data_IF_779718905008
#
_entry.id   IF_779718905008
#
_cell.length_a   1.000
_cell.length_b   1.000
_cell.length_c   1.000
_cell.angle_alpha   90.00
_cell.angle_beta   90.00
_cell.angle_gamma   90.00
#
_symmetry.space_group_name_H-M   'P 1'
#
loop_
_entity.id
_entity.type
_entity.pdbx_description
1 polymer ?
#
# COMPACT_ATOMS: atom_id res chain seq x y z
N UNK A 1 5.72 -46.02 1.10
CA UNK A 1 5.00 -44.51 1.71
C UNK A 1 5.62 -43.17 1.53
N UNK A 2 5.20 -42.54 0.18
CA UNK A 2 5.23 -41.76 -0.85
C UNK A 2 5.65 -40.28 -0.26
N UNK A 3 7.14 -40.00 -0.52
CA UNK A 3 7.69 -38.77 0.11
C UNK A 3 7.29 -37.96 -1.11
N UNK A 4 6.64 -37.81 -2.11
CA UNK A 4 6.46 -37.16 -3.36
C UNK A 4 5.73 -35.96 -2.99
N UNK A 5 4.68 -35.54 -1.51
CA UNK A 5 4.00 -34.86 -1.53
C UNK A 5 3.51 -33.48 -1.03
N UNK A 6 5.31 -32.87 -0.94
CA UNK A 6 5.98 -31.63 -0.58
C UNK A 6 6.21 -30.70 -1.86
N UNK A 7 5.60 -30.29 -1.83
CA UNK A 7 6.32 -28.91 -2.87
C UNK A 7 6.44 -28.64 -4.28
N UNK A 8 5.10 -29.14 -4.78
CA UNK A 8 4.86 -28.36 -6.19
C UNK A 8 3.78 -27.18 -5.89
N UNK A 9 3.98 -25.95 -5.88
CA UNK A 9 2.96 -24.96 -5.90
C UNK A 9 2.39 -25.29 -7.11
N UNK A 10 1.02 -25.25 -7.72
CA UNK A 10 0.68 -25.63 -8.82
C UNK A 10 1.29 -24.48 -9.23
N UNK A 11 1.40 -24.25 -10.93
CA UNK A 11 1.95 -22.87 -11.77
C UNK A 11 0.39 -21.95 -11.52
N UNK A 12 -0.49 -22.91 -11.56
CA UNK A 12 -1.80 -21.48 -11.56
C UNK A 12 -1.85 -20.91 -10.08
N UNK A 13 -1.30 -21.37 -9.04
CA UNK A 13 -1.07 -21.15 -7.39
C UNK A 13 -0.10 -19.74 -7.31
N UNK A 14 1.14 -19.80 -8.16
CA UNK A 14 1.88 -19.18 -8.49
C UNK A 14 1.52 -17.52 -9.30
N UNK A 15 0.82 -18.59 -10.47
CA UNK A 15 0.02 -17.29 -11.12
C UNK A 15 -0.71 -16.33 -10.28
N UNK A 16 -1.53 -17.04 -9.41
CA UNK A 16 -3.02 -16.47 -8.55
C UNK A 16 -1.98 -15.44 -7.87
N UNK A 17 -0.92 -15.94 -7.03
CA UNK A 17 -0.51 -15.20 -6.30
C UNK A 17 0.42 -13.98 -6.65
N UNK A 18 1.54 -13.86 -7.99
CA UNK A 18 1.75 -13.11 -8.75
C UNK A 18 0.99 -11.92 -9.00
N UNK A 19 -0.56 -12.11 -9.79
CA UNK A 19 -1.60 -11.67 -9.66
C UNK A 19 -2.81 -10.27 -8.68
N UNK A 20 -1.80 -11.23 -7.62
CA UNK A 20 -2.60 -10.71 -6.28
C UNK A 20 -1.68 -9.65 -5.57
N UNK A 21 -0.35 -9.55 -5.94
CA UNK A 21 0.86 -8.95 -5.65
C UNK A 21 0.51 -7.58 -6.43
N UNK A 22 0.59 -7.78 -7.87
CA UNK A 22 0.03 -6.85 -8.66
C UNK A 22 -0.97 -5.98 -8.27
N UNK A 23 -2.13 -6.56 -7.90
CA UNK A 23 -3.03 -6.06 -7.65
C UNK A 23 -3.05 -5.22 -5.83
N UNK A 24 -2.03 -5.68 -5.06
CA UNK A 24 -1.82 -5.03 -3.89
C UNK A 24 -0.72 -3.37 -4.63
N UNK A 25 -0.09 -3.72 -5.25
CA UNK A 25 1.30 -2.95 -5.66
C UNK A 25 0.10 -1.44 -6.70
N UNK A 26 -0.48 -1.78 -7.00
CA UNK A 26 -1.82 -1.27 -7.71
C UNK A 26 -2.58 -0.30 -6.72
N UNK A 27 -2.97 -1.12 -5.88
CA UNK A 27 -4.06 -0.39 -4.65
C UNK A 27 -2.82 0.93 -4.14
N UNK A 28 -1.59 0.88 -3.88
CA UNK A 28 -0.83 1.55 -3.03
C UNK A 28 -0.38 2.43 -4.20
N UNK A 29 -0.47 2.18 -5.07
CA UNK A 29 -0.49 3.46 -6.35
C UNK A 29 -1.82 4.39 -6.50
N UNK A 30 -2.64 3.40 -6.24
CA UNK A 30 -4.08 4.17 -6.49
C UNK A 30 -4.42 5.43 -5.16
N UNK A 31 -3.98 4.54 -4.13
CA UNK A 31 -4.30 5.24 -2.59
C UNK A 31 -4.17 6.71 -2.36
N UNK A 32 -3.01 7.68 -3.26
CA UNK A 32 -3.12 8.97 -2.89
C UNK A 32 -4.63 9.72 -3.69
N UNK A 33 -4.74 9.29 -5.24
CA UNK A 33 -6.29 9.60 -5.98
C UNK A 33 -7.44 9.13 -5.36
N UNK A 34 -7.59 7.65 -5.11
CA UNK A 34 -8.85 7.64 -4.16
C UNK A 34 -9.22 8.21 -2.84
N UNK A 35 -7.80 8.70 -2.18
CA UNK A 35 -8.37 8.96 -0.95
C UNK A 35 -8.35 10.74 -0.85
N UNK A 36 -8.24 11.37 -1.72
CA UNK A 36 -8.46 12.59 -2.32
C UNK A 36 -9.95 12.36 -2.74
N UNK A 37 -10.19 11.78 -3.80
CA UNK A 37 -11.75 11.95 -4.69
C UNK A 37 -12.34 11.98 -3.02
N UNK A 38 -12.23 11.24 -2.32
CA UNK A 38 -13.30 10.70 -0.94
C UNK A 38 -13.47 11.69 -0.30
N UNK A 39 -12.50 12.51 0.04
CA UNK A 39 -12.02 13.90 1.17
C UNK A 39 -13.03 14.80 0.04
N UNK A 40 -12.73 15.29 -1.22
CA UNK A 40 -13.51 16.39 -1.83
C UNK A 40 -15.20 15.79 -1.89
N UNK A 41 -15.24 14.23 -2.11
CA UNK A 41 -16.70 14.31 -2.01
C UNK A 41 -16.96 14.72 -0.68
N UNK A 42 -16.51 14.06 0.27
CA UNK A 42 -16.81 15.09 1.69
C UNK A 42 -16.91 16.48 1.99
N UNK A 43 -16.50 16.76 1.21
CA UNK A 43 -16.14 18.39 1.32
C UNK A 43 -17.31 19.30 0.32
N UNK A 44 -17.42 18.72 -0.16
CA UNK A 44 -18.59 19.06 -1.27
C UNK A 44 -19.99 18.61 -1.09
N UNK A 45 -20.19 17.45 -0.48
CA UNK A 45 -21.40 17.57 0.77
C UNK A 45 -22.07 18.81 1.93
N UNK A 46 -21.00 19.47 2.16
CA UNK A 46 -21.03 20.54 3.21
C UNK A 46 -21.64 21.65 2.74
N UNK A 47 -22.46 22.04 3.60
CA UNK A 47 -23.10 22.88 3.18
C UNK A 47 -22.27 24.70 2.89
N UNK A 48 -22.74 25.40 2.08
CA UNK A 48 -21.77 26.41 1.99
C UNK A 48 -22.40 27.66 2.81
N UNK A 49 -22.43 27.57 3.74
CA UNK A 49 -22.41 28.51 4.88
C UNK A 49 -20.82 28.81 5.54
N UNK A 50 -21.07 30.47 5.96
CA UNK A 50 -19.80 30.98 6.32
C UNK A 50 -19.40 30.03 8.05
N UNK A 51 -20.03 29.23 8.36
CA UNK A 51 -19.74 28.73 10.00
C UNK A 51 -19.45 27.73 9.17
N UNK A 52 -19.64 26.93 8.18
CA UNK A 52 -18.36 25.32 8.06
C UNK A 52 -17.21 25.68 6.93
N UNK A 53 -16.63 26.98 7.05
CA UNK A 53 -15.57 27.47 6.49
C UNK A 53 -14.70 26.75 7.25
N UNK A 54 -14.41 27.18 8.32
CA UNK A 54 -13.27 26.17 9.45
C UNK A 54 -13.60 24.82 8.95
N UNK A 55 -14.10 24.30 8.88
CA UNK A 55 -14.19 22.58 8.76
C UNK A 55 -13.83 22.29 7.14
N UNK A 56 -13.91 23.07 6.36
CA UNK A 56 -13.61 23.17 4.75
C UNK A 56 -12.38 23.17 4.32
N UNK A 57 -11.74 24.31 5.64
CA UNK A 57 -10.03 24.72 5.27
C UNK A 57 -9.54 23.34 5.94
N UNK A 58 -9.57 22.40 7.16
CA UNK A 58 -9.13 21.83 7.93
C UNK A 58 -9.73 20.38 7.22
N UNK A 59 -10.21 20.34 6.63
CA UNK A 59 -10.37 19.31 5.75
C UNK A 59 -9.49 19.26 4.34
N UNK A 60 -9.63 20.24 3.75
CA UNK A 60 -8.67 20.60 2.64
C UNK A 60 -7.34 20.34 3.19
N UNK A 61 -7.10 20.69 4.68
CA UNK A 61 -5.29 20.72 4.89
C UNK A 61 -5.05 18.86 5.28
N UNK A 62 -5.74 18.21 5.11
CA UNK A 62 -5.63 16.74 5.02
C UNK A 62 -4.69 15.96 4.04
N UNK A 63 -5.24 17.08 2.55
CA UNK A 63 -4.27 16.84 1.19
C UNK A 63 -3.23 16.50 1.56
N UNK A 64 -2.08 17.26 2.25
CA UNK A 64 -0.83 17.33 2.83
C UNK A 64 -0.37 15.92 3.30
N UNK A 65 -1.48 16.18 4.57
CA UNK A 65 -1.15 14.20 5.14
C UNK A 65 -0.96 13.27 4.19
N UNK A 66 -2.54 13.02 3.46
CA UNK A 66 -2.41 12.24 2.54
C UNK A 66 -1.27 12.23 1.01
N UNK A 67 -1.05 12.89 0.37
CA UNK A 67 0.60 13.16 -0.22
C UNK A 67 1.55 12.40 0.48
N UNK A 68 1.63 12.74 1.56
CA UNK A 68 2.40 12.23 2.66
C UNK A 68 2.51 10.76 2.95
N UNK A 69 1.30 10.43 3.33
CA UNK A 69 1.14 8.88 3.36
C UNK A 69 1.43 8.10 2.23
N UNK A 70 1.21 8.54 0.84
CA UNK A 70 1.07 8.39 -0.72
C UNK A 70 2.59 7.95 -0.69
N UNK A 71 3.69 8.98 -0.51
CA UNK A 71 4.95 9.15 -0.75
C UNK A 71 5.63 7.76 0.64
N UNK A 72 5.30 7.73 1.35
CA UNK A 72 5.94 6.55 1.98
C UNK A 72 5.57 5.04 1.82
N UNK A 73 4.15 4.93 1.13
CA UNK A 73 3.82 3.85 0.44
C UNK A 73 4.48 3.51 -0.80
N UNK A 74 4.62 4.61 -1.05
CA UNK A 74 5.69 4.73 -2.96
C UNK A 74 7.17 4.34 -2.68
N UNK A 75 7.61 4.50 -1.40
CA UNK A 75 9.10 4.25 -0.93
C UNK A 75 9.47 3.21 -0.43
N UNK A 76 8.10 2.09 0.32
CA UNK A 76 7.56 0.92 0.18
C UNK A 76 8.15 0.13 -1.63
N UNK A 77 7.23 0.21 -2.14
CA UNK A 77 7.52 0.19 -3.47
C UNK A 77 8.53 0.69 -4.35
N UNK A 78 9.35 1.03 -3.98
CA UNK A 78 10.30 1.95 -4.56
C UNK A 78 11.39 0.76 -5.10
N UNK A 79 12.36 1.70 -6.06
CA UNK A 79 13.53 1.07 -6.66
C UNK A 79 14.51 -0.18 -5.84
N UNK A 80 15.11 -0.10 -4.87
CA UNK A 80 15.34 -0.70 -4.02
C UNK A 80 15.19 -2.13 -3.71
N UNK A 81 13.40 -1.87 -3.62
CA UNK A 81 12.45 -3.17 -3.27
C UNK A 81 12.18 -3.74 -5.14
N UNK A 82 12.54 -3.26 -6.18
CA UNK A 82 12.33 -3.07 -7.27
C UNK A 82 12.53 -4.13 -7.75
N UNK A 83 14.01 -4.97 -7.99
CA UNK A 83 14.52 -5.90 -8.47
C UNK A 83 13.44 -7.30 -7.51
N UNK A 84 13.35 -7.98 -6.49
CA UNK A 84 12.70 -8.18 -5.92
C UNK A 84 11.14 -8.48 -5.98
N UNK A 85 10.84 -7.16 -5.84
CA UNK A 85 9.64 -7.35 -6.32
C UNK A 85 9.04 -7.84 -7.63
N UNK A 86 9.66 -6.50 -8.78
CA UNK A 86 9.33 -7.29 -10.13
C UNK A 86 9.57 -8.64 -10.80
N UNK A 87 10.66 -9.48 -9.77
CA UNK A 87 10.41 -10.77 -10.05
C UNK A 87 9.40 -11.64 -9.56
N UNK A 88 8.65 -11.20 -8.87
CA UNK A 88 7.56 -11.64 -8.14
C UNK A 88 6.45 -11.11 -8.90
N UNK A 89 6.53 -10.53 -9.66
CA UNK A 89 5.12 -10.10 -10.20
C UNK A 89 5.10 -10.74 -11.60
N UNK A 90 3.81 -10.87 -12.21
CA UNK A 90 3.96 -11.61 -13.26
C UNK A 90 4.52 -11.14 -14.83
N UNK A 91 5.27 -11.54 -15.62
CA UNK A 91 6.04 -11.08 -16.56
C UNK A 91 4.80 -10.22 -17.83
N UNK A 92 4.96 -8.96 -17.19
CA UNK A 92 4.26 -8.34 -18.41
C UNK A 92 5.24 -8.36 -20.08
N UNK A 93 5.19 -9.65 -20.25
CA UNK A 93 5.81 -9.68 -21.49
C UNK A 93 5.49 -8.80 -22.32
N UNK A 94 7.00 -8.08 -22.98
CA UNK A 94 6.97 -7.02 -23.58
C UNK A 94 5.89 -7.21 -25.02
N UNK A 95 4.86 -6.20 -24.81
CA UNK A 95 3.62 -5.94 -25.94
C UNK A 95 4.56 -5.23 -26.80
N UNK A 96 4.45 -6.33 -27.66
CA UNK A 96 5.20 -5.58 -28.99
C UNK A 96 4.72 -4.35 -29.69
N UNK A 97 5.11 -3.04 -30.43
CA UNK A 97 4.89 -2.15 -30.43
C UNK A 97 3.91 -2.43 -31.50
N UNK A 98 2.77 -3.42 -31.74
CA UNK A 98 2.05 -3.76 -33.05
C UNK A 98 0.18 -3.12 -32.30
N UNK A 99 -0.14 -2.20 -31.84
CA UNK A 99 -1.04 -1.73 -32.14
C UNK A 99 -1.75 -0.58 -31.71
N UNK A 100 -1.62 0.29 -33.11
CA UNK A 100 -1.97 1.74 -32.97
C UNK A 100 -3.25 1.35 -33.49
N UNK A 101 -4.36 1.14 -32.58
CA UNK A 101 -5.39 1.81 -33.13
C UNK A 101 -6.64 1.51 -32.01
N UNK A 102 -7.34 2.62 -31.62
CA UNK A 102 -7.85 2.66 -30.30
C UNK A 102 -8.21 3.42 -29.19
N UNK A 103 -7.36 4.28 -29.24
CA UNK A 103 -7.18 5.18 -28.09
C UNK A 103 -8.38 6.34 -27.65
N UNK A 104 -9.53 5.79 -28.09
CA UNK A 104 -10.61 7.07 -28.07
C UNK A 104 -11.98 6.48 -27.45
N UNK A 105 -12.23 6.46 -25.85
CA UNK A 105 -12.83 6.23 -24.48
C UNK A 105 -12.24 5.92 -23.23
N UNK A 106 -12.64 7.04 -22.47
CA UNK A 106 -11.82 7.32 -21.41
C UNK A 106 -11.05 8.18 -21.00
N UNK A 107 -10.49 9.96 -21.83
CA UNK A 107 -9.93 11.08 -21.91
C UNK A 107 -10.56 11.72 -21.46
N UNK A 108 -12.00 11.87 -20.84
CA UNK A 108 -12.55 12.67 -20.38
C UNK A 108 -12.85 12.86 -18.81
N UNK A 109 -13.10 12.46 -18.17
CA UNK A 109 -12.58 12.07 -16.81
C UNK A 109 -11.40 13.08 -16.12
N UNK A 110 -10.10 13.64 -16.81
CA UNK A 110 -8.76 14.02 -16.34
C UNK A 110 -8.83 15.09 -16.81
N UNK A 111 -9.30 16.52 -17.24
CA UNK A 111 -8.47 17.97 -17.69
C UNK A 111 -9.16 18.51 -16.95
N UNK A 112 -9.38 18.70 -15.55
CA UNK A 112 -10.26 20.19 -14.91
C UNK A 112 -9.39 19.91 -13.37
N UNK A 113 -8.90 19.28 -13.13
CA UNK A 113 -7.93 19.40 -11.51
C UNK A 113 -6.55 19.77 -11.92
N UNK A 114 -5.70 20.18 -12.98
CA UNK A 114 -4.40 19.99 -12.71
C UNK A 114 -4.19 21.56 -13.74
N UNK A 115 -4.44 22.55 -12.74
CA UNK A 115 -3.85 23.72 -13.70
C UNK A 115 -3.09 24.62 -12.61
N UNK A 116 -3.06 24.50 -11.23
CA UNK A 116 -1.67 24.79 -10.50
C UNK A 116 -1.32 24.32 -9.61
N UNK A 117 -0.79 22.52 -9.88
CA UNK A 117 0.39 22.57 -9.31
C UNK A 117 1.18 21.16 -9.58
N UNK A 118 1.61 21.94 -11.29
CA UNK A 118 2.56 21.06 -12.22
C UNK A 118 3.95 20.30 -11.34
N UNK A 119 4.35 20.59 -10.39
CA UNK A 119 5.55 20.06 -9.70
C UNK A 119 5.63 18.88 -8.67
N UNK A 120 4.69 19.18 -7.63
CA UNK A 120 5.05 18.39 -6.81
C UNK A 120 3.93 16.97 -6.77
N UNK A 121 3.44 16.49 -7.81
CA UNK A 121 2.61 15.46 -8.52
C UNK A 121 3.58 14.30 -8.99
N UNK A 122 4.92 15.12 -9.59
CA UNK A 122 5.77 14.43 -10.71
C UNK A 122 6.45 13.34 -9.82
N UNK A 123 7.27 14.23 -8.36
CA UNK A 123 8.04 13.34 -7.22
C UNK A 123 7.50 12.08 -7.18
N UNK A 124 6.19 11.99 -6.71
CA UNK A 124 5.00 10.92 -6.42
C UNK A 124 5.37 9.81 -7.40
N UNK A 125 4.82 10.07 -8.87
CA UNK A 125 4.78 9.30 -9.87
C UNK A 125 6.12 8.44 -10.01
N UNK A 126 7.22 9.21 -10.26
CA UNK A 126 8.75 8.47 -9.63
C UNK A 126 9.30 7.07 -8.99
N UNK A 127 8.49 6.93 -7.81
CA UNK A 127 8.53 5.93 -6.95
C UNK A 127 7.51 5.26 -7.10
N UNK A 128 6.67 4.90 -8.43
CA UNK A 128 5.69 4.08 -8.71
C UNK A 128 6.12 2.71 -9.42
N UNK A 129 6.06 1.75 -8.75
CA UNK A 129 6.31 0.34 -9.38
C UNK A 129 5.41 0.12 -10.13
N UNK A 130 5.57 0.04 -11.56
CA UNK A 130 5.13 -0.13 -13.11
C UNK A 130 3.77 -1.89 -12.64
N UNK A 131 2.59 -1.48 -12.58
CA UNK A 131 1.88 -2.28 -12.91
C UNK A 131 0.92 -2.18 -14.09
N UNK A 132 0.01 -3.19 -14.29
CA UNK A 132 -0.54 -3.22 -15.74
C UNK A 132 -1.52 -1.59 -14.88
N UNK A 133 -2.49 -1.05 -15.31
CA UNK A 133 -3.95 -0.58 -15.21
C UNK A 133 -5.06 -1.33 -14.67
N UNK A 134 -4.90 -2.49 -15.65
CA UNK A 134 -6.67 -3.16 -15.39
C UNK A 134 -6.83 -3.85 -14.15
N UNK A 135 -6.37 -3.83 -12.97
CA UNK A 135 -6.47 -4.34 -11.77
C UNK A 135 -7.29 -3.07 -11.28
N UNK A 136 -9.07 -3.93 -10.78
CA UNK A 136 -9.84 -3.28 -9.91
C UNK A 136 -9.47 -3.54 -8.35
N UNK A 137 -9.59 -2.10 -8.54
CA UNK A 137 -9.08 -1.31 -7.03
C UNK A 137 -10.34 -1.44 -6.06
N UNK A 138 -11.06 -2.00 -4.91
CA UNK A 138 -12.49 -2.06 -3.94
C UNK A 138 -11.84 -1.33 -3.18
N UNK A 139 -12.99 -0.68 -2.43
CA UNK A 139 -12.74 -0.27 -1.28
C UNK A 139 -12.45 -0.72 0.12
N UNK A 140 -12.54 -2.00 -0.05
CA UNK A 140 -11.95 -3.40 0.94
C UNK A 140 -10.31 -2.96 1.05
N UNK A 141 -9.54 -3.08 -0.55
CA UNK A 141 -8.03 -2.79 -0.76
C UNK A 141 -7.81 -1.63 -0.41
N UNK A 142 -8.67 -0.59 -0.27
CA UNK A 142 -8.20 1.07 0.44
C UNK A 142 -8.50 0.78 1.89
N UNK A 143 -8.99 0.18 2.13
CA UNK A 143 -9.37 -0.09 3.45
C UNK A 143 -8.32 -0.55 4.16
N UNK A 144 -7.44 -2.04 3.47
CA UNK A 144 -6.62 -2.50 3.43
C UNK A 144 -4.99 -1.34 4.10
N UNK A 145 -4.84 -0.78 2.92
CA UNK A 145 -3.93 -0.19 2.64
C UNK A 145 -3.89 1.17 3.98
N UNK A 146 -5.06 1.63 4.23
CA UNK A 146 -5.33 2.29 5.79
C UNK A 146 -4.73 1.73 7.02
N UNK A 147 -5.18 0.40 7.16
CA UNK A 147 -4.63 -0.48 7.96
C UNK A 147 -3.16 -0.37 8.31
N UNK A 148 -2.76 -1.11 7.11
CA UNK A 148 -1.29 -0.86 7.13
C UNK A 148 -0.77 0.08 7.62
N UNK A 149 -0.90 1.42 6.98
CA UNK A 149 -0.55 2.52 7.84
C UNK A 149 -0.81 3.28 9.35
N UNK A 150 -2.26 2.21 9.74
CA UNK A 150 -1.96 1.96 10.84
C UNK A 150 -0.96 1.58 11.73
N UNK A 151 -0.72 0.67 11.12
CA UNK A 151 0.31 -0.62 11.70
C UNK A 151 1.16 -0.65 11.89
N UNK A 152 1.88 0.85 11.16
CA UNK A 152 3.16 1.64 11.57
C UNK A 152 3.35 2.04 12.47
N UNK A 153 2.29 2.37 12.24
CA UNK A 153 1.95 3.64 13.88
C UNK A 153 2.23 2.49 15.13
N UNK A 154 1.07 1.37 15.28
CA UNK A 154 1.44 0.66 16.36
C UNK A 154 2.65 -0.50 16.65
N UNK A 155 3.39 -0.53 15.87
CA UNK A 155 4.44 -1.68 15.50
C UNK A 155 5.71 -0.43 15.52
N UNK A 156 5.75 0.30 15.38
CA UNK A 156 7.05 1.29 14.94
C UNK A 156 6.86 2.67 15.43
N UNK A 157 6.00 3.25 16.13
CA UNK A 157 6.52 4.40 16.44
C UNK A 157 6.52 4.23 17.98
N UNK A 158 6.96 6.24 18.53
CA UNK A 158 6.68 5.89 20.06
C UNK A 158 5.30 5.69 20.53
N UNK A 159 4.08 6.63 19.58
CA UNK A 159 3.04 6.65 20.19
C UNK A 159 2.35 5.48 20.96
N UNK A 160 2.78 4.32 19.82
CA UNK A 160 2.36 2.67 19.64
C UNK A 160 3.22 2.05 20.82
N UNK A 161 3.67 2.45 21.58
CA UNK A 161 4.72 1.80 22.71
C UNK A 161 4.13 1.37 23.81
N UNK A 162 2.62 2.14 23.99
CA UNK A 162 1.99 1.51 25.34
C UNK A 162 1.55 0.00 24.74
N UNK A 163 0.63 0.22 23.32
CA UNK A 163 0.22 -0.61 22.86
C UNK A 163 0.87 -1.84 23.04
N UNK A 164 2.46 -1.55 22.19
CA UNK A 164 3.19 -2.78 22.45
C UNK A 164 3.28 -3.44 23.49
N UNK A 165 3.72 -2.54 24.79
CA UNK A 165 3.83 -2.85 25.29
C UNK A 165 2.56 -3.89 26.39
N UNK A 166 1.66 -3.39 26.43
CA UNK A 166 0.50 -4.06 26.91
C UNK A 166 0.12 -5.77 26.39
N UNK A 167 0.17 -5.25 24.64
CA UNK A 167 -0.31 -6.75 24.04
C UNK A 167 1.22 -7.82 23.82
N UNK A 168 2.24 -7.51 23.58
CA UNK A 168 3.83 -7.97 23.56
C UNK A 168 4.05 -8.40 24.83
N UNK A 169 4.80 -7.58 26.08
CA UNK A 169 4.79 -7.63 27.10
C UNK A 169 4.60 -8.85 28.06
N UNK A 170 3.11 -8.88 28.19
CA UNK A 170 2.65 -10.48 28.95
C UNK A 170 3.33 -11.86 28.02
N UNK A 171 3.48 -11.47 26.20
CA UNK A 171 3.94 -12.66 25.52
C UNK A 171 5.40 -13.18 25.81
N UNK A 172 6.00 -11.41 26.13
CA UNK A 172 7.34 -11.70 26.27
C UNK A 172 7.85 -12.63 27.77
N UNK A 173 7.25 -11.75 28.50
CA UNK A 173 7.48 -12.45 30.18
C UNK A 173 7.13 -14.01 30.04
N UNK A 174 6.04 -14.45 29.64
CA UNK A 174 5.88 -15.86 29.42
C UNK A 174 6.89 -16.62 28.70
N UNK A 175 7.66 -16.22 27.53
CA UNK A 175 8.69 -16.59 27.11
C UNK A 175 9.13 -16.64 27.67
N UNK A 176 10.23 -15.61 28.05
CA UNK A 176 11.33 -15.28 29.39
C UNK A 176 10.99 -16.60 30.54
N UNK A 177 9.68 -16.49 30.90
CA UNK A 177 9.30 -17.85 31.96
C UNK A 177 10.01 -19.35 31.45
N UNK A 178 9.59 -19.68 30.52
CA UNK A 178 8.90 -20.94 29.45
C UNK A 178 10.61 -21.61 29.77
N UNK A 179 11.16 -20.35 28.95
CA UNK A 179 12.78 -20.89 28.43
C UNK A 179 13.41 -20.49 29.40
N UNK A 180 13.46 -19.80 30.46
CA UNK A 180 13.89 -20.02 31.50
C UNK A 180 15.43 -21.15 32.16
N UNK A 181 15.12 -22.24 31.58
CA UNK A 181 16.06 -23.48 31.88
C UNK A 181 16.85 -23.82 30.74
N UNK A 182 16.59 -23.07 29.33
CA UNK A 182 17.49 -23.19 28.35
C UNK A 182 18.65 -22.35 28.22
N UNK A 183 19.89 -22.85 28.36
CA UNK A 183 20.84 -22.14 28.42
C UNK A 183 21.03 -20.91 26.90
N UNK A 184 21.52 -19.99 27.12
CA UNK A 184 21.37 -18.50 25.86
C UNK A 184 22.37 -19.46 24.76
N UNK A 185 23.17 -20.45 24.94
CA UNK A 185 24.14 -21.05 23.79
C UNK A 185 23.43 -21.83 23.23
N UNK A 186 22.03 -22.54 23.65
CA UNK A 186 21.69 -23.43 23.31
C UNK A 186 20.34 -22.70 22.43
N UNK A 187 20.12 -21.49 22.52
CA UNK A 187 18.44 -20.78 22.34
C UNK A 187 19.22 -20.06 20.75
N UNK A 188 20.87 -19.56 20.36
CA UNK A 188 21.21 -19.46 19.45
C UNK A 188 21.50 -20.23 18.22
N UNK A 189 21.48 -21.80 18.81
CA UNK A 189 21.82 -22.51 17.65
C UNK A 189 21.36 -23.00 16.62
N UNK A 190 19.31 -22.03 16.21
CA UNK A 190 18.64 -22.85 15.25
C UNK A 190 18.42 -21.41 14.52
N UNK A 191 19.07 -21.04 14.09
CA UNK A 191 18.82 -20.30 12.79
C UNK A 191 20.38 -20.14 11.30
#
# INVERSE_FOLDING_TARGET
MDHSSIHRLNDDDLLQEQQHLAQVVATYNAYRRSSILVLEHKIAAIPQKPLYDQVRARLHSHIHCINHNAHLLNLITSEHQNEFLQSLLPDNGQKDETDQHNKQSNKQLNKQLDKQSNDHSQKYTQLQLKVSDDYHITEGDLSKVQSTIRQFVRDWSEEGRVERTNVYGPILDFMNLYYAHVPLQERQAGI
#
